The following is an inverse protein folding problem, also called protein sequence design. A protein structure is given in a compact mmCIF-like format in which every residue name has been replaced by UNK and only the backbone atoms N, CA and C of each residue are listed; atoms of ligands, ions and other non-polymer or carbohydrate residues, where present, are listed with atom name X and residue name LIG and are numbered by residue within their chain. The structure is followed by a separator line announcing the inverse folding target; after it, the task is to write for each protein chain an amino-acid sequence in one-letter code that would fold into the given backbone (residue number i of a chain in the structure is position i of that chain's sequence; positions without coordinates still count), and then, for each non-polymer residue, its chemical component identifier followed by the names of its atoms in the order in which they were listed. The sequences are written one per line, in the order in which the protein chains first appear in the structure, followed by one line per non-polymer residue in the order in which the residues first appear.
data_IF_388123211674
#
_entry.id   IF_388123211674
#
_cell.length_a   1.000
_cell.length_b   1.000
_cell.length_c   1.000
_cell.angle_alpha   90.00
_cell.angle_beta   90.00
_cell.angle_gamma   90.00
#
_symmetry.space_group_name_H-M   'P 1'
#
loop_
_entity.id
_entity.type
_entity.pdbx_description
1 polymer ?
#
# COMPACT_ATOMS: atom_id res chain seq x y z
N UNK A 1 -12.90 12.86 -3.13
CA UNK A 1 -13.30 11.14 -2.40
C UNK A 1 -12.16 9.82 -2.53
N UNK A 2 -12.11 9.57 -1.72
CA UNK A 2 -11.63 7.93 -1.29
C UNK A 2 -11.92 7.37 -1.23
N UNK A 3 -11.75 5.90 -1.95
CA UNK A 3 -12.57 5.09 -2.14
C UNK A 3 -11.77 4.12 -1.45
N UNK A 4 -12.89 3.16 -0.97
CA UNK A 4 -12.18 1.83 0.11
C UNK A 4 -13.36 0.79 -0.32
N UNK A 5 -13.24 -0.28 0.37
CA UNK A 5 -14.40 -1.21 1.15
C UNK A 5 -14.07 -1.80 2.20
N UNK A 6 -14.86 -2.39 3.16
CA UNK A 6 -14.54 -2.65 4.39
C UNK A 6 -15.05 -3.99 4.57
N UNK A 7 -14.88 -5.08 5.50
CA UNK A 7 -15.40 -6.73 6.17
C UNK A 7 -14.27 -6.75 7.00
N UNK A 8 -14.81 -8.09 7.43
CA UNK A 8 -14.79 -8.59 8.75
C UNK A 8 -15.10 -8.51 10.06
N UNK A 9 -14.99 -9.16 10.60
CA UNK A 9 -15.71 -8.89 12.12
C UNK A 9 -14.06 -9.10 13.54
N UNK A 10 -14.51 -8.49 14.38
CA UNK A 10 -13.75 -7.45 15.39
C UNK A 10 -13.92 -6.31 16.32
N UNK A 11 -12.87 -6.28 17.40
CA UNK A 11 -13.12 -5.34 17.88
C UNK A 11 -11.63 -4.20 17.50
N UNK A 12 -10.63 -4.67 17.06
CA UNK A 12 -10.03 -3.59 16.41
C UNK A 12 -9.90 -4.20 14.74
N UNK A 13 -9.43 -3.15 14.08
CA UNK A 13 -9.41 -2.13 12.37
C UNK A 13 -7.92 -2.56 12.21
N UNK A 14 -7.99 -2.36 11.10
CA UNK A 14 -6.53 -2.89 10.07
C UNK A 14 -7.23 -1.97 8.38
N UNK A 15 -5.95 -0.66 9.01
CA UNK A 15 -6.23 0.07 7.42
C UNK A 15 -5.36 -0.75 7.06
N UNK A 16 -5.78 -1.00 5.03
CA UNK A 16 -4.88 -1.76 4.43
C UNK A 16 -4.90 -0.86 3.62
N UNK A 17 -3.30 -0.45 3.26
CA UNK A 17 -2.68 0.32 2.54
C UNK A 17 -1.77 0.32 1.05
N UNK A 18 -1.86 0.09 -0.12
CA UNK A 18 -1.53 -0.34 -1.09
C UNK A 18 -0.15 0.32 -1.75
N UNK A 19 0.53 0.07 -2.72
CA UNK A 19 1.85 -0.26 -2.86
C UNK A 19 1.56 1.13 -4.10
N UNK A 20 2.75 1.80 -4.46
CA UNK A 20 2.52 2.62 -6.03
C UNK A 20 2.02 2.27 -7.38
N UNK A 21 1.17 2.08 -7.91
CA UNK A 21 0.16 1.62 -8.94
C UNK A 21 -0.60 0.55 -8.64
N UNK A 22 -0.61 0.26 -7.76
CA UNK A 22 -1.56 -1.00 -7.55
C UNK A 22 -3.22 -0.33 -6.63
N UNK A 23 -4.02 -1.05 -6.30
CA UNK A 23 -5.58 -0.74 -5.67
C UNK A 23 -5.47 -1.52 -4.89
N UNK A 24 -6.68 -1.07 -4.06
CA UNK A 24 -6.89 -1.69 -3.18
C UNK A 24 -7.12 -3.19 -2.61
N UNK A 25 -7.84 -3.49 -4.04
CA UNK A 25 -7.89 -5.13 -4.44
C UNK A 25 -6.91 -6.03 -4.29
N UNK A 26 -5.55 -5.82 -4.18
CA UNK A 26 -4.64 -6.29 -4.15
C UNK A 26 -4.39 -7.07 -2.52
N UNK A 27 -5.31 -6.29 -1.58
CA UNK A 27 -5.36 -7.26 -0.23
C UNK A 27 -6.60 -8.39 -0.27
N UNK A 28 -7.03 -8.53 -1.37
CA UNK A 28 -8.30 -9.62 -1.15
C UNK A 28 -7.56 -10.87 -0.31
N UNK A 29 -6.56 -11.36 -0.76
CA UNK A 29 -5.90 -12.83 0.23
C UNK A 29 -5.50 -12.15 1.57
N UNK A 30 -5.18 -11.06 1.75
CA UNK A 30 -4.71 -10.99 3.52
C UNK A 30 -6.64 -10.59 3.48
N UNK A 31 -7.17 -10.19 3.13
CA UNK A 31 -8.88 -9.63 3.61
C UNK A 31 -9.72 -10.82 3.61
N UNK A 32 -9.27 -12.16 3.09
CA UNK A 32 -9.60 -13.68 3.23
C UNK A 32 -9.26 -13.93 4.17
N UNK A 33 -7.66 -14.09 4.40
CA UNK A 33 -7.12 -14.62 5.72
C UNK A 33 -7.52 -14.03 6.96
N UNK A 34 -7.65 -12.85 6.96
CA UNK A 34 -8.54 -11.84 8.04
C UNK A 34 -9.64 -12.50 8.51
N UNK A 35 -10.81 -12.73 7.56
CA UNK A 35 -11.83 -12.99 7.89
C UNK A 35 -12.13 -14.44 8.17
N UNK A 36 -11.00 -15.71 7.61
CA UNK A 36 -10.42 -16.56 8.27
C UNK A 36 -10.47 -16.98 9.81
N UNK A 37 -9.50 -15.79 10.45
CA UNK A 37 -9.32 -15.89 11.49
C UNK A 37 -10.11 -14.96 12.58
N UNK A 38 -11.31 -14.08 11.97
CA UNK A 38 -12.07 -13.49 12.79
C UNK A 38 -12.00 -12.86 13.87
N UNK A 39 -10.31 -12.24 13.78
CA UNK A 39 -10.23 -11.57 14.95
C UNK A 39 -9.79 -10.16 14.79
N UNK A 40 -9.90 -9.68 13.67
CA UNK A 40 -9.51 -8.09 13.37
C UNK A 40 -10.50 -7.47 11.90
N UNK A 41 -11.23 -6.66 11.87
CA UNK A 41 -11.83 -5.96 10.91
C UNK A 41 -10.81 -5.04 10.22
N UNK A 42 -11.10 -4.90 8.93
CA UNK A 42 -10.35 -3.98 8.34
C UNK A 42 -11.26 -3.42 7.26
N UNK A 43 -10.59 -2.25 6.76
CA UNK A 43 -10.97 -1.57 5.71
C UNK A 43 -9.70 -0.90 4.80
N UNK A 44 -9.64 -1.70 3.06
CA UNK A 44 -9.04 -1.42 2.03
C UNK A 44 -9.25 -0.25 1.37
N UNK A 45 -8.34 0.76 1.19
CA UNK A 45 -8.21 1.95 0.53
C UNK A 45 -7.67 2.27 -1.09
N UNK A 46 -8.31 2.88 -1.19
CA UNK A 46 -7.58 3.26 -2.72
C UNK A 46 -7.24 4.57 -2.40
N UNK A 47 -5.54 4.78 -2.52
CA UNK A 47 -4.64 5.88 -2.21
C UNK A 47 -5.30 6.82 -3.41
N UNK A 48 -4.92 7.91 -2.97
CA UNK A 48 -5.48 9.02 -3.91
C UNK A 48 -4.76 8.87 -4.97
N UNK A 49 -5.59 9.35 -6.46
CA UNK A 49 -4.99 8.78 -7.52
C UNK A 49 -4.34 7.45 -8.09
N UNK A 50 -5.58 6.28 -7.44
CA UNK A 50 -5.53 5.07 -7.31
C UNK A 50 -7.12 4.64 -7.81
N UNK A 51 -6.90 3.69 -8.28
CA UNK A 51 -8.21 3.05 -8.42
C UNK A 51 -9.66 3.86 -8.51
N UNK A 52 -10.45 3.95 -7.51
CA UNK A 52 -11.56 4.39 -7.54
C UNK A 52 -11.86 6.10 -6.48
N UNK A 53 -10.29 6.34 -6.29
CA UNK A 53 -10.11 7.53 -5.54
C UNK A 53 -10.02 8.54 -6.81
N UNK A 54 -9.97 10.12 -6.08
CA UNK A 54 -9.90 11.29 -6.87
C UNK A 54 -8.71 11.41 -7.29
N UNK A 55 -8.13 11.70 -8.32
CA UNK A 55 -6.82 12.06 -9.26
C UNK A 55 -6.77 13.78 -8.49
N UNK A 56 -5.75 14.12 -8.11
CA UNK A 56 -5.11 15.31 -7.75
C UNK A 56 -4.18 16.13 -8.25
N UNK A 57 -4.18 17.64 -8.28
CA UNK A 57 -3.40 18.26 -8.88
C UNK A 57 -1.59 18.22 -8.75
N UNK A 58 -2.01 17.52 -7.77
CA UNK A 58 0.22 17.06 -7.42
C UNK A 58 -0.42 15.54 -6.31
N UNK A 59 0.46 15.00 -5.73
CA UNK A 59 0.82 14.02 -4.80
C UNK A 59 1.93 14.02 -4.18
N UNK A 60 1.58 13.98 -2.68
CA UNK A 60 3.05 13.54 -1.58
C UNK A 60 2.67 12.50 -0.92
N UNK A 61 3.68 12.04 0.19
CA UNK A 61 2.93 11.42 0.93
C UNK A 61 1.95 11.98 2.04
N UNK A 62 1.90 13.13 2.70
CA UNK A 62 1.47 13.99 3.46
C UNK A 62 0.26 14.31 3.30
N UNK A 63 -0.07 14.52 2.30
CA UNK A 63 -1.48 14.63 1.24
C UNK A 63 -1.97 13.18 0.94
N UNK A 64 -1.85 12.14 1.00
CA UNK A 64 -2.07 10.90 1.02
C UNK A 64 -2.77 10.34 2.28
N UNK A 65 -1.59 10.87 3.22
CA UNK A 65 -2.25 10.62 4.78
C UNK A 65 -3.28 11.39 4.91
N UNK A 66 -3.32 12.55 5.06
CA UNK A 66 -4.24 14.12 5.30
C UNK A 66 -5.97 13.33 4.26
N UNK A 67 -5.79 12.55 3.42
CA UNK A 67 -6.98 12.23 2.78
C UNK A 67 -7.72 11.04 3.42
N UNK A 68 -6.39 10.17 3.92
CA UNK A 68 -7.15 8.88 4.67
C UNK A 68 -7.21 8.92 6.22
N UNK A 69 -6.90 10.21 6.84
CA UNK A 69 -6.77 10.81 7.99
C UNK A 69 -8.52 11.24 8.14
N UNK A 70 -9.03 11.60 7.34
CA UNK A 70 -10.55 12.52 6.91
C UNK A 70 -10.98 10.92 6.79
N UNK A 71 -10.62 10.42 5.66
CA UNK A 71 -11.33 8.92 5.71
C UNK A 71 -12.14 8.31 6.59
N UNK A 72 -11.12 7.63 8.28
CA UNK A 72 -10.64 7.23 9.15
C UNK A 72 -11.74 8.24 10.27
N UNK A 73 -11.93 9.49 10.22
CA UNK A 73 -12.79 10.09 10.48
C UNK A 73 -14.16 9.89 10.24
N UNK A 74 -14.76 9.91 9.26
CA UNK A 74 -15.64 9.88 8.71
C UNK A 74 -16.34 8.84 8.67
N UNK A 75 -15.82 7.23 8.34
CA UNK A 75 -16.01 6.27 8.72
C UNK A 75 -16.37 6.02 10.55
N UNK A 76 -15.77 7.30 11.45
CA UNK A 76 -15.64 7.17 13.09
C UNK A 76 -14.77 5.75 13.21
N UNK A 77 -13.82 5.81 12.94
CA UNK A 77 -12.98 4.41 13.05
C UNK A 77 -11.97 4.80 14.22
N UNK A 78 -12.08 4.47 15.56
CA UNK A 78 -11.35 5.03 16.81
C UNK A 78 -10.03 4.55 16.70
N UNK A 79 -9.54 4.04 17.39
CA UNK A 79 -8.05 3.01 17.63
C UNK A 79 -7.86 1.60 16.48
N UNK A 80 -6.92 1.94 15.74
CA UNK A 80 -6.72 1.32 14.09
C UNK A 80 -5.29 1.12 14.45
N UNK A 81 -4.75 -0.24 13.25
CA UNK A 81 -3.36 -0.44 12.74
C UNK A 81 -3.32 -0.18 11.78
N UNK A 82 -1.81 0.21 11.17
CA UNK A 82 -2.02 0.23 9.53
C UNK A 82 -1.21 -0.97 9.14
N UNK A 83 -1.73 -1.40 7.92
CA UNK A 83 -0.42 -2.46 7.30
C UNK A 83 -0.99 -1.59 5.61
N UNK A 84 0.54 -1.38 5.36
CA UNK A 84 0.99 -0.65 4.37
C UNK A 84 2.15 -1.26 3.53
N UNK A 85 2.00 -1.72 1.92
CA UNK A 85 2.66 -2.07 1.18
C UNK A 85 3.65 -0.77 0.45
N UNK A 86 4.58 -1.44 0.21
CA UNK A 86 5.19 -0.29 -0.22
C UNK A 86 5.19 1.19 -0.38
N UNK A 87 4.78 2.11 -1.02
CA UNK A 87 3.92 3.34 -0.70
C UNK A 87 2.91 2.94 0.66
N UNK A 88 2.23 1.90 0.51
CA UNK A 88 1.36 2.38 1.58
C UNK A 88 1.90 2.30 3.09
N UNK A 89 3.58 1.80 3.07
CA UNK A 89 3.53 1.99 3.91
C UNK A 89 4.33 3.30 5.13
N UNK A 90 5.22 4.08 3.94
CA UNK A 90 5.22 5.80 4.14
C UNK A 90 4.16 5.94 4.28
N UNK A 91 2.78 6.44 4.29
CA UNK A 91 1.64 6.67 4.02
C UNK A 91 1.10 6.31 5.36
N UNK A 92 1.47 5.18 6.19
CA UNK A 92 0.75 4.49 7.67
C UNK A 92 2.37 5.37 8.69
N UNK A 93 3.04 4.82 8.15
CA UNK A 93 4.51 6.20 9.11
C UNK A 93 4.20 7.52 9.41
N UNK A 94 3.51 8.05 8.09
CA UNK A 94 3.06 9.63 8.42
C UNK A 94 1.39 9.54 9.04
N UNK A 95 0.82 8.85 8.91
CA UNK A 95 -0.36 8.78 9.69
C UNK A 95 0.07 8.47 11.02
N UNK A 96 1.04 7.54 11.92
CA UNK A 96 1.09 7.22 12.70
C UNK A 96 1.85 8.42 13.60
N UNK A 97 2.45 9.61 13.42
CA UNK A 97 3.35 11.19 13.48
C UNK A 97 2.41 11.70 14.07
N UNK A 98 1.18 11.32 14.70
CA UNK A 98 0.47 12.31 15.49
C UNK A 98 -0.39 13.36 14.96
N UNK A 99 -0.31 13.91 13.65
CA UNK A 99 -0.23 14.75 13.54
C UNK A 99 -1.59 15.14 12.49
N UNK A 100 -2.64 14.06 12.30
CA UNK A 100 -3.78 14.22 11.83
C UNK A 100 -4.58 14.27 13.05
N UNK A 101 -4.79 13.75 13.93
CA UNK A 101 -5.69 13.55 14.89
C UNK A 101 -6.39 12.56 15.16
N UNK A 102 -5.48 11.77 14.84
CA UNK A 102 -6.56 10.24 14.72
C UNK A 102 -5.23 8.94 15.58
N UNK A 103 -6.14 7.95 15.87
CA UNK A 103 -5.55 6.98 16.85
C UNK A 103 -4.92 5.99 15.94
N UNK A 104 -3.75 5.60 15.55
CA UNK A 104 -2.91 4.96 15.21
C UNK A 104 -2.26 4.23 16.48
N UNK A 105 -3.04 2.97 16.39
CA UNK A 105 -1.96 1.79 17.49
C UNK A 105 -0.36 1.31 17.49
N UNK A 106 -0.58 1.33 15.54
CA UNK A 106 0.95 0.12 15.53
C UNK A 106 1.27 0.32 14.13
N UNK A 107 2.20 0.29 13.29
CA UNK A 107 2.37 -0.14 11.81
C UNK A 107 2.83 -0.67 11.42
N UNK A 108 2.07 -1.55 10.67
CA UNK A 108 3.39 -3.24 9.76
C UNK A 108 3.70 -2.29 8.42
N UNK A 109 5.01 -1.97 7.88
CA UNK A 109 5.40 -1.84 6.48
C UNK A 109 5.89 -2.96 6.01
N UNK A 110 4.97 -3.33 5.10
CA UNK A 110 5.70 -4.36 4.17
C UNK A 110 6.57 -4.02 2.37
N UNK A 111 7.71 -4.28 2.86
CA UNK A 111 8.34 -4.21 1.37
C UNK A 111 8.72 -2.37 0.98
N UNK A 112 9.07 -1.64 1.76
CA UNK A 112 9.09 -0.36 1.72
C UNK A 112 10.79 0.06 0.98
N UNK A 113 10.82 0.52 -0.26
CA UNK A 113 12.04 0.81 -0.45
C UNK A 113 12.34 1.63 -0.33
N UNK A 114 13.48 1.76 0.91
CA UNK A 114 14.22 2.59 1.75
C UNK A 114 15.17 3.56 1.27
N UNK A 115 16.09 3.31 0.42
CA UNK A 115 17.09 3.65 -0.42
C UNK A 115 16.85 4.13 -1.98
N UNK A 116 16.57 5.15 -2.31
CA UNK A 116 16.17 5.51 -3.37
C UNK A 116 17.76 5.98 -4.63
N UNK A 117 18.21 5.55 -5.39
CA UNK A 117 19.80 5.90 -6.26
C UNK A 117 19.04 7.48 -6.95
N UNK A 118 19.91 8.22 -7.45
CA UNK A 118 19.97 9.22 -8.27
C UNK A 118 18.74 8.66 -9.70
N UNK A 119 19.25 7.85 -10.01
CA UNK A 119 18.77 7.42 -11.64
C UNK A 119 17.19 6.83 -11.20
N UNK A 120 17.18 6.31 -9.94
CA UNK A 120 15.48 5.58 -10.04
C UNK A 120 14.72 6.89 -9.43
N UNK A 121 15.08 8.20 -8.84
CA UNK A 121 14.40 9.23 -8.71
C UNK A 121 13.94 9.99 -10.12
N UNK A 122 15.01 9.58 -10.68
CA UNK A 122 15.24 10.27 -11.98
C UNK A 122 14.10 9.86 -13.02
N UNK A 123 14.24 9.07 -12.90
CA UNK A 123 12.79 7.84 -13.87
C UNK A 123 11.84 8.47 -13.35
N UNK A 124 11.31 8.08 -11.76
CA UNK A 124 9.88 8.15 -11.18
C UNK A 124 9.69 9.54 -11.86
N UNK A 125 10.37 10.81 -11.41
CA UNK A 125 10.28 12.28 -12.01
C UNK A 125 9.82 12.23 -13.89
N UNK A 126 10.41 11.66 -14.44
CA UNK A 126 10.00 11.29 -16.56
C UNK A 126 8.74 10.74 -15.65
N UNK A 127 8.21 9.61 -15.23
CA UNK A 127 7.33 8.89 -15.34
C UNK A 127 5.84 9.80 -14.72
N UNK A 128 5.90 10.78 -13.50
CA UNK A 128 5.60 11.59 -13.46
C UNK A 128 4.62 12.74 -14.31
N UNK A 129 5.67 12.76 -15.23
CA UNK A 129 5.32 14.14 -16.48
C UNK A 129 4.53 13.63 -17.87
N UNK A 130 4.55 12.05 -17.73
CA UNK A 130 4.14 10.87 -18.93
C UNK A 130 2.28 11.56 -18.52
N UNK A 131 1.99 12.25 -20.32
CA UNK A 131 0.41 11.99 -20.24
C UNK A 131 0.02 10.36 -19.62
N UNK A 132 -1.14 10.41 -19.44
CA UNK A 132 -1.87 9.08 -19.41
C UNK A 132 -1.84 8.38 -20.91
N UNK A 133 -1.65 7.24 -20.87
CA UNK A 133 -1.36 6.17 -21.83
C UNK A 133 -2.87 5.38 -21.74
N UNK A 134 -3.36 5.63 -23.36
CA UNK A 134 -4.34 4.80 -23.72
C UNK A 134 -4.20 3.09 -24.21
N UNK A 135 -5.02 2.20 -24.18
CA UNK A 135 -5.35 0.83 -24.64
C UNK A 135 -6.62 0.69 -25.54
N UNK A 136 -6.32 -0.46 -26.97
CA UNK A 136 -7.21 -0.41 -27.32
C UNK A 136 -8.03 -1.60 -26.49
N UNK A 137 -7.60 -2.67 -25.80
CA UNK A 137 -8.53 -3.35 -24.68
C UNK A 137 -8.31 -3.31 -23.41
N UNK A 138 -8.94 -4.02 -22.54
CA UNK A 138 -8.87 -4.19 -21.47
C UNK A 138 -7.26 -5.14 -20.93
N UNK A 139 -7.46 -6.01 -21.30
CA UNK A 139 -6.31 -7.28 -21.56
C UNK A 139 -4.74 -6.69 -21.67
N UNK A 140 -4.64 -5.37 -22.74
CA UNK A 140 -3.51 -4.43 -23.12
C UNK A 140 -3.34 -3.90 -21.71
N UNK A 141 -4.17 -3.25 -21.08
CA UNK A 141 -4.46 -2.31 -19.90
C UNK A 141 -3.90 -2.69 -18.55
N UNK A 142 -4.31 -4.23 -18.41
CA UNK A 142 -4.07 -5.15 -17.44
C UNK A 142 -3.05 -6.10 -17.33
N UNK A 143 -2.37 -6.05 -18.42
CA UNK A 143 -1.09 -6.35 -18.53
C UNK A 143 -0.09 -5.53 -18.16
N UNK A 144 0.06 -4.02 -18.77
CA UNK A 144 0.71 -2.96 -18.11
C UNK A 144 0.59 -2.87 -16.29
N UNK A 145 -0.58 -2.85 -15.99
CA UNK A 145 -1.27 -2.80 -14.51
C UNK A 145 0.19 -3.94 -14.27
N UNK A 146 -0.01 -5.29 -14.31
CA UNK A 146 0.69 -6.11 -13.81
C UNK A 146 2.27 -5.78 -13.39
N UNK A 147 3.00 -5.41 -14.58
CA UNK A 147 3.76 -4.83 -14.58
C UNK A 147 4.05 -3.50 -13.57
N UNK A 148 3.42 -2.49 -13.75
CA UNK A 148 3.38 -1.54 -12.82
C UNK A 148 3.06 -1.54 -11.28
N UNK A 149 1.95 -2.53 -10.69
CA UNK A 149 2.37 -2.88 -9.56
C UNK A 149 3.45 -4.55 -9.11
N UNK A 150 4.32 -4.46 -9.85
CA UNK A 150 4.73 -5.43 -9.56
C UNK A 150 4.59 -6.70 -9.81
N UNK A 151 2.83 -6.86 -9.94
CA UNK A 151 2.52 -8.20 -9.49
C UNK A 151 2.82 -9.70 -10.52
N UNK A 152 3.69 -9.28 -11.19
CA UNK A 152 4.23 -10.69 -12.18
C UNK A 152 3.15 -11.42 -13.37
N UNK A 153 3.76 -12.27 -13.22
CA UNK A 153 3.20 -13.55 -13.90
C UNK A 153 2.23 -14.60 -13.24
N UNK A 154 2.78 -14.86 -11.96
CA UNK A 154 2.63 -15.66 -11.03
C UNK A 154 1.01 -15.90 -10.45
N UNK A 155 0.25 -14.80 -10.31
CA UNK A 155 -1.27 -14.59 -10.06
C UNK A 155 -2.09 -15.22 -11.32
N UNK A 156 -2.78 -15.68 -11.03
CA UNK A 156 -3.75 -16.87 -12.04
C UNK A 156 -4.59 -16.07 -12.76
N UNK A 157 -4.05 -16.07 -13.94
CA UNK A 157 -5.51 -15.13 -14.82
C UNK A 157 -6.81 -15.51 -14.52
N UNK A 158 -7.56 -14.36 -13.70
CA UNK A 158 -9.00 -14.63 -13.50
C UNK A 158 -9.06 -14.17 -12.31
N UNK A 159 -8.29 -13.97 -11.75
CA UNK A 159 -8.69 -13.32 -10.11
C UNK A 159 -9.23 -11.88 -11.08
N UNK A 160 -10.77 -11.98 -10.53
CA UNK A 160 -11.31 -11.09 -10.70
C UNK A 160 -10.91 -9.55 -10.59
N UNK A 161 -10.67 -9.21 -9.16
CA UNK A 161 -10.11 -7.79 -8.25
C UNK A 161 -8.46 -7.61 -9.11
N UNK A 162 -7.98 -8.50 -10.13
CA UNK A 162 -6.94 -7.20 -11.12
C UNK A 162 -8.04 -6.55 -11.95
N UNK A 163 -8.88 -7.01 -12.57
CA UNK A 163 -9.65 -5.81 -13.40
C UNK A 163 -9.82 -4.03 -12.36
N UNK A 164 -9.58 -4.35 -11.59
CA UNK A 164 -9.60 -2.91 -10.96
C UNK A 164 -8.67 -1.52 -10.73
N UNK A 165 -7.36 -2.65 -11.50
CA UNK A 165 -6.49 -1.60 -11.98
C UNK A 165 -6.52 -1.02 -13.33
N UNK A 166 -7.37 -1.70 -13.91
CA UNK A 166 -8.19 -0.62 -14.87
C UNK A 166 -9.25 0.17 -15.39
N UNK A 167 -9.14 1.09 -16.18
CA UNK A 167 -10.26 1.44 -16.49
C UNK A 167 -10.95 2.07 -17.90
N UNK A 168 -12.48 1.12 -18.25
CA UNK A 168 -12.68 1.83 -19.41
C UNK A 168 -13.06 2.99 -19.57
N UNK A 169 -13.24 3.59 -20.34
CA UNK A 169 -13.25 5.45 -20.29
C UNK A 169 -13.75 5.74 -21.99
N UNK A 170 -14.06 6.36 -22.51
CA UNK A 170 -14.41 7.59 -24.16
C UNK A 170 -13.28 7.03 -24.80
N UNK A 171 -11.99 7.21 -24.57
CA UNK A 171 -10.59 7.26 -25.27
C UNK A 171 -10.08 5.75 -25.56
N UNK A 172 -10.75 4.86 -24.56
CA UNK A 172 -10.86 3.12 -24.73
C UNK A 172 -9.97 2.97 -23.41
N UNK A 173 -8.98 1.84 -22.98
CA UNK A 173 -8.53 1.80 -21.72
C UNK A 173 -7.24 2.59 -21.08
N UNK A 174 -7.75 2.57 -19.91
CA UNK A 174 -6.58 3.23 -19.12
C UNK A 174 -6.18 2.70 -17.78
N UNK A 175 -5.11 2.33 -17.00
CA UNK A 175 -4.47 1.74 -15.37
C UNK A 175 -5.61 2.87 -14.90
N UNK A 176 -6.06 2.56 -13.58
CA UNK A 176 -6.63 2.79 -12.77
C UNK A 176 -5.35 3.94 -11.95
N UNK A 177 -4.50 4.45 -12.45
CA UNK A 177 -3.45 5.40 -11.64
C UNK A 177 -2.86 6.29 -12.50
N UNK A 178 -3.21 7.79 -11.54
CA UNK A 178 -2.25 8.60 -12.11
C UNK A 178 -1.17 8.76 -12.52
N UNK A 179 -0.34 8.95 -13.56
CA UNK A 179 0.68 9.27 -13.99
C UNK A 179 1.70 9.94 -12.63
N UNK A 180 0.97 11.24 -12.63
CA UNK A 180 1.47 11.95 -11.42
C UNK A 180 1.82 11.58 -9.50
N UNK A 181 1.29 10.53 -9.64
CA UNK A 181 1.32 10.04 -8.46
C UNK A 181 3.17 9.28 -8.23
N UNK A 182 3.55 9.10 -9.26
CA UNK A 182 4.98 8.68 -9.45
C UNK A 182 5.41 9.95 -8.80
N UNK A 183 5.33 11.01 -8.87
CA UNK A 183 6.36 12.27 -7.40
C UNK A 183 6.20 11.93 -5.96
N UNK A 184 5.84 11.07 -5.44
CA UNK A 184 5.97 10.66 -4.50
C UNK A 184 7.52 10.16 -3.99
N UNK A 185 8.03 9.19 -5.31
CA UNK A 185 9.18 9.04 -5.01
C UNK A 185 10.11 9.40 -4.21
N UNK A 186 10.86 8.97 -3.52
CA UNK A 186 11.97 9.66 -2.62
C UNK A 186 11.87 10.44 -1.24
N UNK A 187 10.04 9.88 -0.94
CA UNK A 187 9.85 10.86 0.10
C UNK A 187 11.04 10.08 1.34
N UNK A 188 11.06 10.96 2.57
CA UNK A 188 12.07 10.70 3.64
C UNK A 188 11.76 9.79 4.12
N UNK A 189 12.43 8.61 4.13
CA UNK A 189 11.26 7.08 5.08
C UNK A 189 12.13 7.05 6.53
N UNK A 190 13.37 7.89 6.43
CA UNK A 190 13.87 7.77 7.73
C UNK A 190 13.42 8.66 9.18
N UNK A 191 12.54 10.03 8.61
CA UNK A 191 12.12 11.30 9.07
C UNK A 191 10.59 10.43 9.41
N UNK A 192 10.37 9.58 8.58
CA UNK A 192 8.92 9.22 8.50
C UNK A 192 8.59 8.29 10.00
N UNK A 193 9.77 7.38 9.75
CA UNK A 193 10.54 6.68 10.98
C UNK A 193 10.52 6.98 12.17
N UNK A 194 11.02 7.89 12.01
CA UNK A 194 11.54 9.00 13.62
C UNK A 194 10.48 9.57 13.94
N UNK A 195 9.06 9.98 13.11
CA UNK A 195 8.34 10.72 13.64
C UNK A 195 6.84 9.83 14.10
N UNK A 196 7.03 8.51 13.91
CA UNK A 196 6.43 7.65 14.19
C UNK A 196 6.04 7.65 15.68
N UNK A 197 4.51 7.76 16.76
CA UNK A 197 4.52 7.87 18.11
C UNK A 197 3.81 6.51 18.60
N UNK A 198 4.22 5.41 17.76
CA UNK A 198 3.68 3.96 18.16
C UNK A 198 4.32 2.81 17.47
N UNK A 199 3.95 1.96 17.71
CA UNK A 199 5.31 0.64 17.77
C UNK A 199 5.11 0.47 15.70
N UNK A 200 6.00 0.23 15.31
CA UNK A 200 6.56 0.39 13.98
C UNK A 200 7.57 -1.11 13.53
N UNK A 201 6.53 -1.85 13.30
CA UNK A 201 7.53 -3.25 12.38
C UNK A 201 7.46 -3.30 11.01
N UNK A 202 8.52 -3.59 10.78
CA UNK A 202 8.84 -3.47 9.04
C UNK A 202 9.27 -4.82 8.44
N UNK A 203 8.36 -5.35 7.68
CA UNK A 203 8.73 -7.10 6.90
C UNK A 203 8.88 -6.45 5.55
N UNK A 204 10.24 -7.59 4.86
CA UNK A 204 9.79 -7.74 3.26
C UNK A 204 9.74 -8.93 3.04
N UNK A 205 9.42 -9.27 1.82
CA UNK A 205 9.40 -10.62 1.04
C UNK A 205 11.05 -10.77 1.01
N UNK A 206 11.47 -12.53 1.18
CA UNK A 206 13.02 -12.61 1.46
C UNK A 206 13.24 -12.55 0.06
N UNK A 207 12.74 -12.54 -0.72
CA UNK A 207 13.45 -12.74 -2.39
C UNK A 207 12.94 -11.36 -2.99
N UNK A 208 12.49 -10.53 -2.23
CA UNK A 208 12.01 -8.98 -2.58
C UNK A 208 13.63 -8.32 -2.97
N UNK A 209 13.29 -7.91 -4.41
CA UNK A 209 14.88 -7.15 -5.15
C UNK A 209 14.87 -5.42 -4.85
N UNK A 210 13.55 -5.37 -4.05
CA UNK A 210 13.86 -3.43 -4.07
C UNK A 210 14.29 -3.01 -2.49
N UNK A 211 14.42 -3.94 -1.85
CA UNK A 211 14.56 -3.51 -0.02
C UNK A 211 15.28 -4.90 0.19
N UNK A 212 16.95 -4.52 1.87
CA UNK A 212 17.43 -5.67 1.68
C UNK A 212 16.88 -5.57 3.29
N UNK A 213 16.86 -6.93 3.99
CA UNK A 213 16.39 -6.65 5.32
C UNK A 213 17.59 -5.96 6.35
N UNK A 214 18.99 -5.47 5.52
CA UNK A 214 19.75 -4.73 6.36
C UNK A 214 19.46 -3.05 6.35
N UNK A 215 18.98 -2.60 5.38
CA UNK A 215 18.34 -1.68 4.87
C UNK A 215 17.14 -1.49 5.89
N UNK A 216 16.24 -1.92 5.77
CA UNK A 216 14.96 -2.38 7.28
C UNK A 216 15.83 -2.32 8.52
N UNK A 217 16.40 -2.91 8.78
CA UNK A 217 16.72 -2.73 10.46
C UNK A 217 17.79 -1.46 10.74
N UNK A 218 18.05 -0.95 10.21
CA UNK A 218 19.16 0.85 10.19
C UNK A 218 17.60 1.49 10.62
N UNK A 219 16.55 0.91 10.13
CA UNK A 219 15.06 1.95 10.61
C UNK A 219 14.45 1.42 11.85
N UNK A 220 14.46 -0.21 12.13
CA UNK A 220 13.56 -0.75 12.44
C UNK A 220 14.58 -1.82 12.93
N UNK A 221 15.17 -2.19 14.19
CA UNK A 221 15.87 -3.34 14.50
C UNK A 221 14.97 -4.49 14.16
N UNK A 222 14.27 -4.87 14.60
CA UNK A 222 12.88 -6.16 14.75
C UNK A 222 12.79 -6.40 13.57
N UNK A 223 13.21 -5.47 12.23
CA UNK A 223 12.31 -5.72 10.76
C UNK A 223 12.83 -7.00 10.85
N UNK A 224 11.96 -7.89 9.54
CA UNK A 224 12.09 -9.43 9.39
C UNK A 224 11.60 -9.79 8.16
N UNK A 225 12.30 -11.10 7.30
CA UNK A 225 12.04 -11.41 6.34
C UNK A 225 10.56 -12.10 6.46
N UNK A 226 10.07 -12.39 5.40
CA UNK A 226 8.47 -13.17 5.16
C UNK A 226 9.14 -14.30 4.12
N UNK A 227 9.70 -15.45 4.74
CA UNK A 227 10.29 -16.62 3.80
C UNK A 227 9.81 -16.66 2.30
N UNK A 228 10.61 -16.69 1.49
CA UNK A 228 10.24 -17.60 0.12
C UNK A 228 9.31 -16.54 -0.58
N UNK A 229 9.03 -15.07 -0.19
CA UNK A 229 8.08 -13.72 -0.75
C UNK A 229 8.92 -13.14 -1.18
N UNK A 230 8.36 -12.63 -1.95
CA UNK A 230 8.67 -11.21 -3.10
C UNK A 230 8.05 -10.56 -2.44
N UNK A 231 8.21 -9.26 -3.33
CA UNK A 231 7.94 -7.87 -3.26
C UNK A 231 6.82 -7.77 -3.17
N UNK A 232 5.49 -8.48 -3.20
CA UNK A 232 4.07 -8.79 -2.92
C UNK A 232 4.02 -9.74 -1.75
N UNK A 233 4.52 -9.58 -1.03
CA UNK A 233 4.58 -10.36 0.00
C UNK A 233 2.99 -10.92 0.53
N UNK A 234 2.11 -9.65 0.86
CA UNK A 234 0.71 -9.68 0.98
C UNK A 234 -0.14 -10.65 0.33
N UNK A 235 0.07 -10.53 -0.85
CA UNK A 235 -0.75 -11.90 -2.01
C UNK A 235 0.33 -12.62 -1.93
N UNK A 236 1.40 -13.07 -2.05
CA UNK A 236 2.53 -14.33 -1.83
C UNK A 236 2.57 -15.17 -0.56
N UNK A 237 2.61 -13.99 0.41
CA UNK A 237 2.01 -15.33 1.70
C UNK A 237 1.06 -14.15 2.60
N UNK A 238 -0.29 -13.95 2.72
CA UNK A 238 -1.00 -13.69 3.41
C UNK A 238 -1.05 -13.59 4.76
N UNK A 239 -0.79 -14.99 4.99
CA UNK A 239 -1.07 -15.84 6.46
C UNK A 239 0.09 -15.08 6.95
N UNK A 240 1.17 -14.89 6.83
CA UNK A 240 2.37 -14.58 7.35
C UNK A 240 1.93 -13.12 7.67
N UNK A 241 1.48 -12.49 6.88
CA UNK A 241 1.04 -11.30 6.56
C UNK A 241 0.14 -10.84 7.97
N UNK A 242 -0.64 -11.34 8.03
CA UNK A 242 -1.92 -11.09 9.11
C UNK A 242 -1.06 -11.88 10.70
N UNK A 243 -0.41 -13.38 10.17
CA UNK A 243 0.39 -13.41 11.41
C UNK A 243 1.41 -12.42 12.19
N UNK A 244 2.02 -11.59 11.17
CA UNK A 244 2.96 -10.34 11.39
C UNK A 244 1.52 -9.11 12.25
N UNK A 245 1.15 -8.88 11.74
CA UNK A 245 -0.18 -8.15 12.45
C UNK A 245 -0.86 -8.12 13.36
N UNK A 246 -1.33 -9.44 13.87
CA UNK A 246 -1.46 -10.28 15.03
C UNK A 246 -0.04 -10.11 16.16
N UNK A 247 0.92 -10.23 15.55
CA UNK A 247 1.63 -9.94 16.82
C UNK A 247 2.20 -8.67 17.05
N UNK A 248 1.97 -7.62 16.09
CA UNK A 248 2.12 -5.97 16.68
C UNK A 248 0.98 -6.17 17.11
N UNK A 249 -0.49 -6.41 17.13
CA UNK A 249 -1.34 -6.21 17.91
C UNK A 249 -1.20 -6.59 19.39
N UNK A 250 -0.45 -7.96 19.79
CA UNK A 250 -0.62 -8.55 21.12
C UNK A 250 0.46 -7.70 21.56
N UNK A 251 1.53 -6.62 20.89
CA UNK A 251 2.48 -5.59 21.72
C UNK A 251 1.10 -4.27 22.23
N UNK A 252 0.24 -4.12 21.72
CA UNK A 252 -0.21 -2.61 22.32
C UNK A 252 -1.86 -3.04 22.47
#
# INVERSE_FOLDING_TARGET
MTWYESGGEGSRTALLLHGLGATAAVWKPVERALQERGSVRWLAADLGGHGGSDWQSFYSVGQLAAQLAELVQQQMIGEFFVVGHSLGAYVGLALASAWFGIQVRGVLGIGPKVSWPAADLQAARELATRPVRWYQTGEEALTRYRRVSGLGTDIAPGEEWLARGSVHAERGWRLAQDPRTFAVAGAPFASLVASATVPVLLARGERDPMVSLRELRMHAPQACDIPGAGHNAHIEDPGAVVGLLEHLVARV
#
